data_IF_837726502414
#
_entry.id   IF_837726502414
#
_cell.length_a   1.000
_cell.length_b   1.000
_cell.length_c   1.000
_cell.angle_alpha   90.00
_cell.angle_beta   90.00
_cell.angle_gamma   90.00
#
_symmetry.space_group_name_H-M   'P 1'
#
loop_
_entity.id
_entity.type
_entity.pdbx_description
1 polymer ?
#
# COMPACT_ATOMS: atom_id res chain seq x y z
N UNK A 1 -3.45 -17.50 -8.09
CA UNK A 1 -3.54 -16.08 -7.83
C UNK A 1 -2.67 -16.06 -6.10
N UNK A 2 -3.23 -16.48 -5.21
CA UNK A 2 -2.93 -16.66 -3.73
C UNK A 2 -1.12 -17.08 -3.53
N UNK A 3 -0.91 -17.77 -4.48
CA UNK A 3 0.78 -18.51 -4.39
C UNK A 3 1.11 -17.67 -5.18
N UNK A 4 0.97 -16.38 -5.86
CA UNK A 4 2.25 -15.40 -6.21
C UNK A 4 2.37 -14.91 -4.92
N UNK A 5 1.38 -14.69 -4.18
CA UNK A 5 1.41 -13.25 -2.75
C UNK A 5 2.61 -14.54 -1.59
N UNK A 6 2.56 -15.93 -1.79
CA UNK A 6 3.61 -16.25 -1.13
C UNK A 6 5.07 -16.70 -1.03
N UNK A 7 5.39 -16.30 -2.42
CA UNK A 7 6.78 -17.05 -2.71
C UNK A 7 7.66 -16.22 -2.21
N UNK A 8 6.95 -15.14 -1.25
CA UNK A 8 8.42 -14.16 -1.06
C UNK A 8 8.54 -13.41 -0.17
N UNK A 9 9.06 -13.80 1.15
CA UNK A 9 8.61 -13.10 2.66
C UNK A 9 9.20 -12.36 2.91
N UNK A 10 10.20 -10.73 2.37
CA UNK A 10 10.84 -10.09 2.16
C UNK A 10 11.43 -9.27 3.98
N UNK A 11 9.86 -9.14 4.25
CA UNK A 11 9.76 -8.48 5.93
C UNK A 11 9.34 -9.40 6.55
N UNK A 12 9.41 -9.26 7.98
CA UNK A 12 8.65 -10.67 9.00
C UNK A 12 7.59 -10.37 8.23
N UNK A 13 6.69 -11.47 8.71
CA UNK A 13 5.13 -11.24 8.35
C UNK A 13 4.66 -10.43 7.26
N UNK A 14 5.58 -10.16 6.19
CA UNK A 14 5.13 -9.66 5.42
C UNK A 14 5.60 -9.86 3.99
N UNK A 15 4.62 -10.33 2.96
CA UNK A 15 5.11 -10.85 1.83
C UNK A 15 5.30 -9.52 0.89
N UNK A 16 6.06 -10.22 -0.01
CA UNK A 16 6.35 -8.79 -1.22
C UNK A 16 5.77 -9.42 -2.48
N UNK A 17 5.21 -7.95 -3.04
CA UNK A 17 4.19 -8.56 -4.06
C UNK A 17 5.07 -7.02 -5.64
N UNK A 18 4.80 -7.82 -6.74
CA UNK A 18 5.64 -7.24 -7.46
C UNK A 18 4.28 -6.20 -8.18
N UNK A 19 4.71 -5.16 -8.87
CA UNK A 19 3.84 -4.59 -9.48
C UNK A 19 2.79 -4.78 -10.42
N UNK A 20 3.45 -6.01 -11.35
CA UNK A 20 2.93 -6.62 -12.27
C UNK A 20 1.42 -7.64 -11.23
N UNK A 21 1.73 -8.22 -10.01
CA UNK A 21 0.80 -8.93 -9.36
C UNK A 21 -0.10 -8.17 -8.64
N UNK A 22 0.29 -6.97 -8.27
CA UNK A 22 -0.42 -5.98 -7.63
C UNK A 22 -1.57 -5.59 -8.55
N UNK A 23 -1.12 -5.75 -10.15
CA UNK A 23 -2.20 -5.18 -11.09
C UNK A 23 -3.36 -5.87 -11.12
N UNK A 24 -3.05 -7.55 -10.96
CA UNK A 24 -3.88 -8.24 -11.35
C UNK A 24 -4.93 -8.06 -10.00
N UNK A 25 -4.55 -7.76 -8.95
CA UNK A 25 -5.23 -7.94 -7.92
C UNK A 25 -6.32 -6.71 -7.93
N UNK A 26 -5.66 -6.12 -8.10
CA UNK A 26 -6.93 -4.46 -8.50
C UNK A 26 -8.29 -4.91 -9.13
N UNK A 27 -8.24 -5.70 -9.87
CA UNK A 27 -9.63 -5.86 -10.30
C UNK A 27 -10.50 -6.71 -9.65
N UNK A 28 -10.33 -8.02 -9.31
CA UNK A 28 -11.21 -9.31 -8.86
C UNK A 28 -11.22 -9.25 -6.84
N UNK A 29 -10.09 -8.91 -6.28
CA UNK A 29 -10.43 -8.83 -5.07
C UNK A 29 -10.30 -7.17 -4.80
N UNK A 30 -10.89 -6.33 -5.41
CA UNK A 30 -10.75 -4.91 -4.49
C UNK A 30 -11.76 -4.58 -3.62
N UNK A 31 -12.96 -5.10 -3.12
CA UNK A 31 -13.56 -5.05 -2.32
C UNK A 31 -12.70 -5.49 -1.05
N UNK A 32 -11.90 -6.13 -0.89
CA UNK A 32 -11.09 -6.70 0.20
C UNK A 32 -9.52 -6.09 0.23
N UNK A 33 -8.92 -5.47 -0.84
CA UNK A 33 -7.84 -4.74 -1.14
C UNK A 33 -8.05 -3.16 -0.40
N UNK A 34 -6.96 -3.45 0.53
CA UNK A 34 -6.84 -1.55 1.02
C UNK A 34 -5.31 -1.76 0.94
N UNK A 35 -4.71 -0.14 -0.36
CA UNK A 35 -3.79 -0.11 -0.50
C UNK A 35 -3.10 1.43 0.43
N UNK A 36 -1.91 0.99 1.15
CA UNK A 36 -1.74 2.82 1.46
C UNK A 36 -0.84 2.93 1.17
N UNK A 37 -0.71 4.00 0.98
CA UNK A 37 0.69 5.26 0.42
C UNK A 37 1.38 6.09 1.43
N UNK A 38 2.41 4.96 2.31
CA UNK A 38 2.89 5.74 2.98
C UNK A 38 4.45 6.71 3.00
N UNK A 39 4.64 7.37 1.52
CA UNK A 39 4.97 8.45 1.54
C UNK A 39 5.00 9.61 2.58
N UNK A 40 5.83 9.99 2.77
CA UNK A 40 5.90 11.76 2.83
C UNK A 40 5.44 13.15 2.53
N UNK A 41 4.61 13.88 2.81
CA UNK A 41 4.15 14.69 2.26
C UNK A 41 5.35 15.54 1.41
N UNK A 42 6.21 15.35 1.47
CA UNK A 42 7.04 16.23 0.54
C UNK A 42 7.27 15.12 -0.36
N UNK A 43 7.66 13.89 -0.52
CA UNK A 43 7.82 12.60 -1.62
C UNK A 43 5.98 13.11 -2.47
N UNK A 44 4.94 13.34 -2.06
CA UNK A 44 3.86 13.20 -2.19
C UNK A 44 3.72 14.80 -3.20
N UNK A 45 4.40 15.96 -2.72
CA UNK A 45 4.09 16.80 -3.48
C UNK A 45 5.12 17.34 -4.49
N UNK A 46 6.58 16.48 -4.47
CA UNK A 46 6.81 15.99 -5.39
C UNK A 46 6.62 15.02 -6.89
N UNK A 47 5.35 14.41 -6.41
CA UNK A 47 5.19 13.39 -7.74
C UNK A 47 4.04 13.06 -6.88
N UNK A 48 2.81 14.45 -7.42
CA UNK A 48 1.59 14.07 -6.89
C UNK A 48 0.84 13.35 -7.65
N UNK A 49 0.65 11.97 -7.56
CA UNK A 49 0.09 10.48 -8.44
C UNK A 49 0.31 9.14 -7.51
N UNK A 50 -1.09 8.62 -7.37
CA UNK A 50 -0.55 7.57 -6.75
C UNK A 50 -1.27 6.42 -7.14
N UNK A 51 -1.34 4.75 -6.77
CA UNK A 51 -1.95 3.80 -7.18
C UNK A 51 -3.57 4.30 -7.06
N UNK A 52 -3.82 3.91 -7.93
CA UNK A 52 -5.79 3.99 -8.20
C UNK A 52 -6.04 3.32 -6.94
N UNK A 53 -6.71 3.65 -6.35
CA UNK A 53 -7.13 3.60 -4.70
C UNK A 53 -7.00 3.37 -3.57
N UNK A 54 -5.34 4.03 -3.83
CA UNK A 54 -4.36 3.68 -2.85
C UNK A 54 -5.41 5.35 -1.67
N UNK A 55 -4.92 4.78 -0.49
CA UNK A 55 -4.99 5.93 0.67
C UNK A 55 -3.83 6.72 1.21
N UNK A 56 -3.53 8.03 1.20
CA UNK A 56 -2.28 9.00 1.67
C UNK A 56 -2.98 8.49 3.00
N UNK A 57 -2.01 7.89 3.98
CA UNK A 57 -1.42 7.81 5.14
C UNK A 57 -0.43 7.94 5.52
N UNK A 58 -0.43 8.64 6.73
CA UNK A 58 1.30 9.08 7.60
C UNK A 58 1.36 7.66 7.99
N UNK A 59 2.74 8.03 9.05
CA UNK A 59 3.10 6.93 9.59
C UNK A 59 2.43 6.95 11.14
N UNK A 60 1.93 7.86 11.26
CA UNK A 60 1.17 7.91 12.82
C UNK A 60 -0.31 7.19 12.88
N UNK A 61 -0.85 7.82 11.89
CA UNK A 61 -2.07 7.06 11.27
C UNK A 61 -2.14 5.68 10.99
N UNK A 62 -1.03 5.35 10.79
CA UNK A 62 -1.51 3.76 9.90
C UNK A 62 -1.71 2.55 10.93
N UNK A 63 -1.42 2.82 12.28
CA UNK A 63 -2.04 1.48 13.66
C UNK A 63 -3.14 2.01 13.77
N UNK A 64 -3.56 3.13 13.90
CA UNK A 64 -4.81 3.13 14.15
C UNK A 64 -5.81 3.18 12.62
N UNK A 65 -5.33 3.12 11.42
CA UNK A 65 -6.15 3.03 10.54
C UNK A 65 -5.81 0.96 10.31
N UNK A 66 -5.54 0.49 10.85
CA UNK A 66 -4.95 -0.49 10.77
C UNK A 66 -6.17 -1.66 11.54
N UNK A 67 -6.03 -0.85 12.85
CA UNK A 67 -7.54 -1.59 13.96
C UNK A 67 -8.89 -1.22 13.59
N UNK A 68 -9.01 -0.32 12.69
CA UNK A 68 -10.74 -0.19 11.84
C UNK A 68 -11.16 -0.80 10.50
N UNK A 69 -9.93 -1.36 9.57
CA UNK A 69 -10.08 -2.15 8.84
C UNK A 69 -10.98 -3.56 8.85
N UNK A 70 -11.78 -3.70 7.76
CA UNK A 70 -13.08 -4.61 7.50
C UNK A 70 -11.80 -6.09 8.00
N UNK A 71 -12.83 -7.38 8.60
CA UNK A 71 -11.79 -8.62 8.85
C UNK A 71 -11.60 -9.24 7.57
N UNK A 72 -10.43 -9.71 7.97
CA UNK A 72 -9.60 -10.08 6.48
C UNK A 72 -9.06 -9.52 5.16
N UNK A 73 -9.18 -8.43 5.54
CA UNK A 73 -8.66 -7.39 4.84
C UNK A 73 -7.09 -7.99 4.09
N UNK A 74 -6.74 -7.42 3.13
CA UNK A 74 -5.55 -7.56 2.41
C UNK A 74 -4.68 -6.16 2.11
N UNK A 75 -3.84 -6.01 3.10
CA UNK A 75 -3.53 -4.64 2.84
C UNK A 75 -2.03 -4.69 2.17
N UNK A 76 -2.05 -3.65 1.30
CA UNK A 76 -0.61 -3.71 0.77
C UNK A 76 0.11 -2.24 0.88
N UNK A 77 1.32 -2.54 1.27
CA UNK A 77 2.04 -1.24 1.38
C UNK A 77 3.08 -0.52 0.50
N UNK A 78 3.06 1.09 0.57
CA UNK A 78 4.22 0.80 -0.26
C UNK A 78 4.76 2.69 0.25
N UNK A 79 5.67 2.43 -0.37
CA UNK A 79 6.41 4.17 0.03
C UNK A 79 7.28 4.10 -1.53
N UNK A 80 7.97 5.04 -1.68
CA UNK A 80 8.09 5.70 -2.88
C UNK A 80 9.30 4.29 -3.40
N UNK A 81 9.99 4.20 -2.88
CA UNK A 81 11.18 2.85 -3.03
C UNK A 81 10.58 1.86 -2.34
N UNK A 82 11.61 1.07 -1.65
CA UNK A 82 11.32 0.01 -0.38
C UNK A 82 10.89 0.44 0.42
N UNK A 83 9.97 0.19 1.33
CA UNK A 83 9.29 0.29 2.27
C UNK A 83 10.66 0.12 3.74
N UNK A 84 10.17 1.52 4.76
CA UNK A 84 11.32 1.37 5.65
C UNK A 84 10.75 0.07 6.62
N UNK A 85 11.97 -0.65 6.94
CA UNK A 85 11.92 -1.72 7.74
C UNK A 85 11.01 -1.35 9.39
N UNK A 86 11.02 0.34 9.39
CA UNK A 86 10.38 0.53 10.71
C UNK A 86 8.27 0.01 10.63
N UNK A 87 7.77 -0.03 9.63
CA UNK A 87 6.62 -0.71 9.31
C UNK A 87 6.49 -2.60 9.37
N UNK A 88 7.74 -2.68 9.27
CA UNK A 88 7.72 -4.76 9.92
C UNK A 88 7.22 -5.27 10.93
N UNK A 89 6.56 -4.15 11.98
CA UNK A 89 5.99 -4.96 13.02
C UNK A 89 4.30 -4.51 12.61
N UNK A 90 3.51 -3.94 12.05
CA UNK A 90 2.52 -3.59 11.61
C UNK A 90 1.33 -4.63 11.93
N UNK A 91 2.09 -5.95 11.00
CA UNK A 91 1.50 -7.22 11.14
C UNK A 91 1.47 -7.73 12.77
N UNK A 92 1.52 -6.94 13.23
CA UNK A 92 1.19 -7.62 14.83
C UNK A 92 0.38 -7.31 15.50
N UNK A 93 -0.21 -6.14 14.56
CA UNK A 93 -1.53 -5.59 15.17
C UNK A 93 -2.88 -6.34 15.18
N UNK A 94 -2.82 -7.11 14.33
CA UNK A 94 -4.18 -7.85 14.01
C UNK A 94 -3.38 -8.75 13.38
N UNK A 95 -4.38 -10.43 13.42
CA UNK A 95 -3.35 -11.26 12.74
C UNK A 95 -4.68 -11.93 11.76
N UNK A 96 -5.61 -11.19 11.42
CA UNK A 96 -6.60 -11.67 10.39
C UNK A 96 -6.83 -11.02 9.36
N UNK A 97 -5.67 -10.05 9.19
CA UNK A 97 -5.25 -8.91 8.18
C UNK A 97 -4.13 -10.09 7.06
N UNK A 98 -4.20 -10.23 5.78
CA UNK A 98 -2.69 -10.51 5.35
C UNK A 98 -1.87 -8.82 4.75
N UNK A 99 -0.97 -8.76 5.34
CA UNK A 99 -0.15 -7.70 4.78
C UNK A 99 0.79 -8.21 3.53
N UNK A 100 0.76 -7.53 2.65
CA UNK A 100 2.27 -7.10 1.44
C UNK A 100 2.33 -5.71 1.37
N UNK A 101 3.98 -6.16 1.11
CA UNK A 101 4.90 -4.85 0.58
C UNK A 101 5.21 -4.89 -1.19
N UNK A 102 4.69 -3.62 -1.36
CA UNK A 102 4.88 -3.33 -2.81
C UNK A 102 6.43 -2.99 -3.07
N UNK A 103 7.14 -4.53 -3.82
CA UNK A 103 8.45 -4.68 -4.04
C UNK A 103 9.24 -2.74 -5.19
N UNK A 104 10.14 -2.33 -4.42
CA UNK A 104 10.50 -1.41 -5.44
C UNK A 104 9.25 -0.24 -4.97
N UNK A 105 8.04 -0.44 -3.91
CA UNK A 105 7.38 0.81 -4.39
C UNK A 105 6.36 1.86 -5.09
N UNK A 106 5.93 2.63 -5.47
CA UNK A 106 5.64 3.43 -6.57
C UNK A 106 6.35 3.76 -7.35
N UNK A 107 7.81 3.89 -7.19
CA UNK A 107 8.57 3.89 -8.48
C UNK A 107 8.54 2.32 -9.54
N UNK A 108 8.63 1.13 -8.80
CA UNK A 108 8.07 0.00 -9.91
C UNK A 108 6.90 -0.20 -10.29
N UNK A 109 5.87 0.12 -9.94
CA UNK A 109 4.57 0.59 -10.59
C UNK A 109 4.46 1.50 -11.82
N UNK A 110 4.84 2.86 -11.14
CA UNK A 110 5.16 4.00 -12.79
C UNK A 110 6.40 3.08 -13.56
N UNK A 111 7.33 2.71 -13.36
CA UNK A 111 8.33 2.22 -14.16
C UNK A 111 7.80 1.26 -15.04
N UNK A 112 7.09 0.44 -14.58
CA UNK A 112 5.86 -0.74 -15.13
C UNK A 112 4.56 -0.23 -16.26
N UNK A 113 4.98 1.05 -16.32
CA UNK A 113 3.90 1.62 -17.17
C UNK A 113 2.18 2.17 -16.66
N UNK A 114 2.25 1.01 -15.29
CA UNK A 114 0.90 1.11 -14.85
C UNK A 114 -0.37 2.60 -14.45
N UNK A 115 -1.46 2.19 -14.62
CA UNK A 115 -2.23 3.41 -14.37
C UNK A 115 -1.74 3.85 -12.83
N UNK A 116 -1.86 5.56 -12.84
CA UNK A 116 -1.90 6.28 -11.59
C UNK A 116 -3.15 7.27 -11.80
N UNK A 117 -3.17 7.89 -10.64
CA UNK A 117 -4.24 8.72 -10.62
C UNK A 117 -3.57 9.73 -9.81
N UNK A 118 -4.06 11.02 -9.80
CA UNK A 118 -3.75 12.74 -9.38
C UNK A 118 -4.23 12.42 -7.87
N UNK A 119 -3.47 12.81 -7.24
CA UNK A 119 -3.47 12.99 -5.81
C UNK A 119 -4.29 14.49 -5.73
N UNK A 120 -4.69 15.23 -6.37
CA UNK A 120 -5.55 16.28 -6.46
C UNK A 120 -7.29 15.73 -6.20
N UNK A 121 -7.73 14.83 -6.57
CA UNK A 121 -8.55 14.03 -6.07
C UNK A 121 -8.93 14.15 -4.74
N UNK A 122 -7.93 13.85 -3.77
CA UNK A 122 -7.72 13.67 -2.29
C UNK A 122 -7.90 14.74 -1.74
N UNK A 123 -6.42 15.72 -2.17
CA UNK A 123 -6.02 16.71 -1.26
C UNK A 123 -6.80 18.00 -0.56
N UNK A 124 -8.21 17.85 -0.88
CA UNK A 124 -9.32 18.49 -0.30
C UNK A 124 -9.90 17.89 1.11
N UNK A 125 -9.61 16.67 0.77
CA UNK A 125 -9.90 15.76 2.26
C UNK A 125 -9.05 15.86 3.10
N UNK A 126 -7.84 15.88 3.01
CA UNK A 126 -6.57 15.53 3.65
C UNK A 126 -6.57 17.19 4.57
N UNK A 127 -6.79 18.27 3.43
CA UNK A 127 -6.62 19.17 3.82
C UNK A 127 -7.52 19.54 5.42
N UNK A 128 -8.47 19.14 5.01
CA UNK A 128 -9.34 18.94 6.10
C UNK A 128 -9.30 18.61 7.59
N UNK A 129 -8.46 17.48 7.67
CA UNK A 129 -8.19 16.29 8.70
C UNK A 129 -6.83 17.28 9.53
#
# INVERSE_FOLDING_TARGET
MWKLLQRNQGLRGMVEISAADLSVLLGPLFSKLIILDLRRQDEVDHYPYIIPGALLTTKVDVPVLITWLPLRSWVVLYATDDLPGSYSRLHLLRNDLSFYVLSAGLRSWWSAGFAMESVSLYAGLRARD
#
